data_IF_168330334308
#
_entry.id   IF_168330334308
#
_cell.length_a   1.000
_cell.length_b   1.000
_cell.length_c   1.000
_cell.angle_alpha   90.00
_cell.angle_beta   90.00
_cell.angle_gamma   90.00
#
_symmetry.space_group_name_H-M   'P 1'
#
loop_
_entity.id
_entity.type
_entity.pdbx_description
1 polymer ?
#
# COMPACT_ATOMS: atom_id res chain seq x y z
N UNK A 1 37.87 -14.93 -72.57
CA UNK A 1 37.44 -14.36 -71.23
C UNK A 1 35.41 -14.03 -71.19
N UNK A 2 35.01 -15.06 -69.87
CA UNK A 2 33.93 -14.27 -69.21
C UNK A 2 33.41 -15.20 -68.27
N UNK A 3 33.97 -14.43 -66.71
CA UNK A 3 34.13 -15.23 -65.47
C UNK A 3 32.29 -14.51 -65.17
N UNK A 4 31.89 -15.78 -64.44
CA UNK A 4 30.87 -15.51 -63.78
C UNK A 4 30.83 -15.46 -62.21
N UNK A 5 30.61 -14.07 -61.83
CA UNK A 5 30.26 -13.92 -60.20
C UNK A 5 29.25 -14.79 -59.79
N UNK A 6 28.90 -15.80 -58.97
CA UNK A 6 27.61 -16.05 -57.72
C UNK A 6 27.63 -14.89 -56.56
N UNK A 7 26.75 -14.19 -56.48
CA UNK A 7 26.67 -13.34 -55.00
C UNK A 7 25.95 -14.17 -54.36
N UNK A 8 26.31 -14.73 -53.07
CA UNK A 8 25.38 -15.44 -52.22
C UNK A 8 25.05 -14.10 -51.68
N UNK A 9 23.20 -14.05 -51.29
CA UNK A 9 23.55 -13.30 -50.51
C UNK A 9 22.97 -13.54 -49.12
N UNK A 10 23.38 -13.18 -48.55
CA UNK A 10 23.84 -13.71 -46.10
C UNK A 10 22.19 -13.18 -45.67
N UNK A 11 20.87 -13.99 -45.77
CA UNK A 11 19.65 -13.23 -45.18
C UNK A 11 20.10 -13.09 -43.89
N UNK A 12 20.33 -12.00 -43.23
CA UNK A 12 20.30 -11.97 -41.65
C UNK A 12 18.78 -11.55 -41.03
N UNK A 13 18.58 -12.64 -40.38
CA UNK A 13 17.31 -12.28 -39.69
C UNK A 13 17.45 -12.11 -38.50
N UNK A 14 17.07 -11.03 -38.63
CA UNK A 14 16.71 -10.05 -37.29
C UNK A 14 15.74 -10.34 -36.29
N UNK A 15 16.07 -11.22 -35.44
CA UNK A 15 15.21 -12.04 -34.03
C UNK A 15 14.84 -10.56 -33.33
N UNK A 16 13.74 -10.16 -33.25
CA UNK A 16 12.71 -9.31 -32.64
C UNK A 16 12.52 -9.75 -31.18
N UNK A 17 13.66 -9.59 -30.22
CA UNK A 17 12.96 -9.76 -29.08
C UNK A 17 12.24 -8.74 -28.27
N UNK A 18 10.55 -9.47 -28.12
CA UNK A 18 9.69 -8.51 -27.85
C UNK A 18 10.46 -8.52 -26.32
N UNK A 19 10.79 -7.49 -25.47
CA UNK A 19 10.89 -6.88 -24.36
C UNK A 19 9.34 -7.05 -23.25
N UNK A 20 9.60 -8.28 -22.62
CA UNK A 20 8.18 -7.92 -21.82
C UNK A 20 8.87 -6.81 -20.81
N UNK A 21 7.06 -5.76 -20.82
CA UNK A 21 7.31 -5.28 -19.55
C UNK A 21 7.01 -6.20 -18.23
N UNK A 22 7.70 -5.23 -17.48
CA UNK A 22 7.74 -6.29 -16.14
C UNK A 22 6.42 -5.36 -15.77
N UNK A 23 5.22 -6.20 -14.81
CA UNK A 23 4.18 -6.25 -14.49
C UNK A 23 4.41 -5.19 -13.37
N UNK A 24 3.48 -4.33 -13.56
CA UNK A 24 3.32 -2.76 -12.60
C UNK A 24 3.29 -3.53 -10.92
N UNK A 25 4.37 -2.29 -10.12
CA UNK A 25 3.75 -2.70 -8.86
C UNK A 25 2.48 -2.32 -8.00
N UNK A 26 1.91 -3.39 -7.42
CA UNK A 26 0.10 -2.80 -7.18
C UNK A 26 -0.14 -3.87 -6.08
N UNK A 27 -1.08 -3.16 -5.47
CA UNK A 27 -2.23 -3.36 -4.32
C UNK A 27 -3.56 -3.86 -4.49
N UNK A 28 -3.85 -4.53 -3.92
CA UNK A 28 -5.68 -5.07 -3.40
C UNK A 28 -5.90 -5.69 -2.24
N UNK A 29 -7.23 -5.59 -2.55
CA UNK A 29 -7.73 -6.46 -1.09
C UNK A 29 -9.11 -6.97 -1.51
N UNK A 30 -9.41 -8.15 -0.83
CA UNK A 30 -10.03 -9.41 -0.99
C UNK A 30 -11.19 -8.97 -0.41
N UNK A 31 -10.98 -7.89 0.23
CA UNK A 31 -12.07 -7.82 1.54
C UNK A 31 -13.22 -5.95 0.59
N UNK A 32 -12.13 -5.35 -0.06
CA UNK A 32 -12.51 -4.28 -0.77
C UNK A 32 -13.41 -4.37 -1.69
N UNK A 33 -14.97 -4.39 -2.19
CA UNK A 33 -15.79 -4.54 -2.98
C UNK A 33 -15.29 -3.94 -4.24
N UNK A 34 -15.40 -4.46 -5.49
CA UNK A 34 -14.75 -3.46 -6.80
C UNK A 34 -15.36 -2.24 -7.06
N UNK A 35 -16.40 -1.54 -6.10
CA UNK A 35 -16.80 -0.61 -6.16
C UNK A 35 -16.04 0.42 -5.19
N UNK A 36 -15.09 -0.30 -5.20
CA UNK A 36 -14.23 0.52 -3.91
C UNK A 36 -14.62 1.30 -2.51
N UNK A 37 -16.48 0.90 -2.48
CA UNK A 37 -16.90 1.30 -0.93
C UNK A 37 -16.40 0.30 0.41
N UNK A 38 -16.00 1.23 1.41
CA UNK A 38 -15.85 0.61 2.76
C UNK A 38 -17.21 -0.15 3.35
N UNK A 39 -17.41 -1.31 3.88
CA UNK A 39 -18.23 -1.83 4.35
C UNK A 39 -18.38 -1.84 5.88
N UNK A 40 -19.76 -2.29 6.56
CA UNK A 40 -19.47 -1.97 8.46
C UNK A 40 -17.79 -2.94 8.89
N UNK A 41 -17.28 -3.42 8.61
CA UNK A 41 -16.24 -4.40 8.41
C UNK A 41 -15.33 -3.29 9.00
N UNK A 42 -14.88 -2.16 7.70
CA UNK A 42 -13.92 -1.79 7.74
C UNK A 42 -14.18 -0.05 8.71
N UNK A 43 -15.44 0.19 9.05
CA UNK A 43 -15.89 1.17 9.92
C UNK A 43 -15.60 1.52 11.21
N UNK A 44 -15.01 2.38 11.88
CA UNK A 44 -14.95 3.15 13.03
C UNK A 44 -15.93 1.99 13.95
N UNK A 45 -15.42 2.01 15.02
CA UNK A 45 -16.34 1.49 16.70
C UNK A 45 -15.96 2.73 17.60
N UNK A 46 -16.62 3.98 17.30
CA UNK A 46 -16.57 4.77 18.09
C UNK A 46 -16.97 6.14 17.43
N UNK A 47 -16.63 7.09 18.21
CA UNK A 47 -17.07 8.82 17.66
C UNK A 47 -18.68 8.68 16.99
N UNK A 48 -19.61 7.96 17.34
CA UNK A 48 -21.10 8.24 16.25
C UNK A 48 -20.80 6.66 15.35
N UNK A 49 -19.58 6.22 15.20
CA UNK A 49 -19.74 5.04 14.41
C UNK A 49 -20.29 3.30 15.06
N UNK A 50 -20.98 2.66 14.43
CA UNK A 50 -20.71 1.32 14.46
C UNK A 50 -20.61 0.16 14.17
N UNK A 51 -18.94 0.24 13.04
CA UNK A 51 -18.91 -0.46 12.58
C UNK A 51 -18.30 -1.21 13.36
N UNK A 52 -17.28 -2.08 12.37
CA UNK A 52 -16.58 -3.43 13.25
C UNK A 52 -15.17 -3.12 13.93
N UNK A 53 -14.77 -2.20 13.23
CA UNK A 53 -12.94 -1.38 12.86
C UNK A 53 -12.23 -2.90 12.49
N UNK A 54 -12.09 -3.33 11.70
CA UNK A 54 -11.33 -4.39 11.71
C UNK A 54 -10.60 -3.88 10.17
N UNK A 55 -9.20 -3.97 10.09
CA UNK A 55 -8.35 -4.13 9.00
C UNK A 55 -8.78 -4.61 7.75
N UNK A 56 -8.97 -4.08 6.69
CA UNK A 56 -9.04 -5.47 5.28
C UNK A 56 -7.74 -5.79 5.21
N UNK A 57 -8.09 -7.32 4.65
CA UNK A 57 -7.00 -7.84 3.73
C UNK A 57 -6.28 -7.40 3.12
N UNK A 58 -4.82 -7.20 2.87
CA UNK A 58 -4.61 -6.47 1.76
C UNK A 58 -3.27 -7.48 1.48
N UNK A 59 -2.75 -7.28 0.02
CA UNK A 59 -1.97 -8.18 -0.72
C UNK A 59 -1.65 -7.30 -2.12
N UNK A 60 -0.31 -7.41 -1.93
CA UNK A 60 0.37 -6.87 -3.27
C UNK A 60 1.52 -7.62 -4.27
N UNK A 61 2.48 -7.12 -5.56
CA UNK A 61 2.36 -8.14 -6.18
C UNK A 61 3.42 -7.19 -7.12
N UNK A 62 4.64 -7.85 -7.40
CA UNK A 62 5.71 -6.94 -7.99
C UNK A 62 6.52 -5.85 -7.69
N UNK A 63 6.88 -6.45 -6.15
CA UNK A 63 8.00 -5.17 -5.75
C UNK A 63 9.05 -4.91 -6.76
N UNK A 64 9.44 -3.81 -6.71
CA UNK A 64 10.42 -3.28 -7.52
C UNK A 64 12.00 -4.61 -6.71
N UNK A 65 12.54 -4.14 -7.34
CA UNK A 65 14.00 -4.97 -7.21
C UNK A 65 14.76 -4.00 -5.87
N UNK A 66 15.64 -4.31 -5.20
CA UNK A 66 15.99 -4.11 -3.89
C UNK A 66 15.34 -3.19 -2.55
N UNK A 67 14.00 -3.96 -2.93
CA UNK A 67 12.78 -3.79 -1.51
C UNK A 67 13.74 -4.68 -0.45
N UNK A 68 13.46 -3.91 0.64
CA UNK A 68 14.03 -4.76 2.21
C UNK A 68 13.03 -4.61 3.02
N UNK A 69 12.02 -3.89 3.14
CA UNK A 69 10.89 -3.96 3.54
C UNK A 69 9.92 -3.17 3.17
N UNK A 70 8.77 -3.51 3.72
CA UNK A 70 7.32 -2.98 3.22
C UNK A 70 7.04 -2.03 4.62
N UNK A 71 5.87 -0.70 4.33
CA UNK A 71 5.26 -0.34 5.01
C UNK A 71 3.78 -0.52 4.99
N UNK A 72 2.98 -0.46 5.51
CA UNK A 72 1.19 0.22 5.27
C UNK A 72 0.81 1.47 5.52
N UNK A 73 0.42 2.35 4.74
CA UNK A 73 -0.46 3.76 5.46
C UNK A 73 -1.87 3.49 5.00
N UNK A 74 -2.84 4.06 5.86
CA UNK A 74 -3.99 4.41 5.41
C UNK A 74 -4.33 5.89 5.77
N UNK A 75 -4.38 6.47 4.87
CA UNK A 75 -5.20 7.81 4.99
C UNK A 75 -6.05 8.57 4.36
N UNK A 76 -6.48 9.62 5.46
CA UNK A 76 -7.94 10.37 4.80
C UNK A 76 -7.36 11.60 4.26
N UNK A 77 -7.86 11.68 3.18
CA UNK A 77 -7.50 13.45 3.31
C UNK A 77 -8.75 15.03 3.14
N UNK A 78 -9.43 13.95 2.87
CA UNK A 78 -10.84 14.56 3.49
C UNK A 78 -11.33 15.09 5.01
N UNK A 79 -11.13 14.32 5.83
CA UNK A 79 -11.00 14.26 7.19
C UNK A 79 -10.49 16.43 7.06
N UNK A 80 -11.47 17.57 7.91
CA UNK A 80 -11.45 18.49 8.39
C UNK A 80 -10.68 18.87 9.10
N UNK A 81 -9.68 18.65 9.44
CA UNK A 81 -8.57 18.85 10.52
C UNK A 81 -7.53 19.65 10.26
N UNK A 82 -7.07 20.03 8.69
CA UNK A 82 -5.82 20.88 7.99
C UNK A 82 -4.84 19.87 7.97
N UNK A 83 -4.96 18.14 8.25
CA UNK A 83 -3.75 17.72 8.06
C UNK A 83 -4.54 16.36 7.72
N UNK A 84 -5.53 16.67 7.32
CA UNK A 84 -6.43 15.14 7.06
C UNK A 84 -6.25 14.15 8.21
N UNK A 85 -6.60 12.86 8.35
CA UNK A 85 -6.51 11.79 9.30
C UNK A 85 -5.94 10.34 8.68
N UNK A 86 -4.31 10.01 9.52
CA UNK A 86 -3.70 9.01 9.82
C UNK A 86 -5.01 7.56 10.23
N UNK A 87 -5.44 7.03 9.85
CA UNK A 87 -6.24 5.95 10.27
C UNK A 87 -5.45 4.78 10.31
N UNK A 88 -4.00 4.39 10.27
CA UNK A 88 -3.31 3.21 10.16
C UNK A 88 -1.91 3.50 9.63
N UNK A 89 -0.62 3.33 10.57
CA UNK A 89 0.30 2.86 10.15
C UNK A 89 1.36 2.02 10.28
N UNK A 90 1.75 1.20 9.66
CA UNK A 90 2.74 0.02 9.79
C UNK A 90 3.83 -0.22 9.57
N UNK A 91 4.67 -0.57 10.56
CA UNK A 91 6.39 -0.15 8.91
C UNK A 91 7.39 -1.66 9.48
N UNK A 92 8.24 -2.01 8.44
CA UNK A 92 9.29 -3.03 8.83
C UNK A 92 8.65 -4.43 8.45
N UNK A 93 7.71 -4.32 8.00
CA UNK A 93 7.05 -5.60 7.45
C UNK A 93 8.18 -6.19 6.23
N UNK A 94 8.51 -7.36 6.68
CA UNK A 94 9.84 -8.16 6.07
C UNK A 94 9.44 -8.23 4.69
N UNK A 95 10.53 -8.34 3.31
CA UNK A 95 10.61 -8.35 2.20
C UNK A 95 9.56 -9.73 1.77
N UNK A 96 9.62 -10.40 2.02
CA UNK A 96 8.97 -11.88 2.21
C UNK A 96 7.51 -11.70 2.43
N UNK A 97 7.30 -10.87 2.83
CA UNK A 97 5.78 -10.85 2.98
C UNK A 97 4.70 -10.27 1.74
N UNK A 98 3.94 -10.40 1.24
CA UNK A 98 3.07 -10.15 0.09
C UNK A 98 2.27 -9.84 0.60
N UNK A 99 1.44 -9.79 1.73
CA UNK A 99 0.07 -10.10 2.16
C UNK A 99 0.05 -9.66 3.86
N UNK A 100 -1.29 -9.21 4.10
CA UNK A 100 -1.93 -8.98 5.64
C UNK A 100 -2.93 -9.65 5.90
N UNK A 101 -3.44 -10.21 6.31
CA UNK A 101 -4.95 -10.87 6.60
C UNK A 101 -5.89 -10.15 6.79
N UNK A 102 -7.33 -9.98 6.67
CA UNK A 102 -8.25 -9.39 7.91
C UNK A 102 -8.17 -9.45 9.18
N UNK A 103 -8.20 -8.03 9.57
CA UNK A 103 -7.57 -8.09 10.99
C UNK A 103 -6.26 -8.09 11.75
N UNK A 104 -5.53 -7.82 10.70
CA UNK A 104 -4.21 -7.76 10.78
C UNK A 104 -3.58 -6.79 12.41
N UNK A 105 -2.70 -7.65 13.32
CA UNK A 105 -3.05 -6.65 14.61
C UNK A 105 -1.55 -7.07 15.31
N UNK A 106 -1.22 -6.95 16.04
CA UNK A 106 0.42 -7.11 16.95
C UNK A 106 -0.01 -8.97 17.00
N UNK A 107 -0.92 -9.55 17.09
CA UNK A 107 -0.67 -10.99 17.74
C UNK A 107 -0.56 -11.73 16.00
N UNK A 108 -0.88 -10.63 15.25
CA UNK A 108 -1.07 -12.01 14.06
C UNK A 108 0.12 -11.22 13.17
N UNK A 109 0.67 -10.25 13.35
CA UNK A 109 1.86 -9.73 13.06
C UNK A 109 3.62 -10.71 13.26
N UNK A 110 4.35 -10.65 11.92
CA UNK A 110 5.96 -11.14 12.37
C UNK A 110 6.77 -10.30 13.16
N UNK A 111 7.34 -10.93 14.20
CA UNK A 111 8.57 -10.29 14.77
C UNK A 111 8.82 -9.35 14.11
N UNK A 112 8.70 -8.09 14.56
CA UNK A 112 9.74 -6.44 14.26
C UNK A 112 8.98 -5.63 13.33
N UNK A 113 7.61 -6.14 13.28
CA UNK A 113 6.34 -5.29 12.40
C UNK A 113 6.21 -4.28 13.78
N UNK A 114 6.08 -2.88 13.83
CA UNK A 114 5.93 -2.13 14.46
C UNK A 114 3.92 -1.22 13.79
N UNK A 115 3.48 -1.27 14.23
CA UNK A 115 2.39 0.12 14.17
C UNK A 115 3.06 1.43 15.44
N UNK A 116 2.27 2.09 14.07
CA UNK A 116 2.76 3.78 14.90
C UNK A 116 1.43 4.19 15.56
N UNK A 117 1.51 5.45 15.80
CA UNK A 117 0.18 6.00 16.49
C UNK A 117 -0.77 6.51 15.27
N UNK A 118 -2.01 6.50 15.63
CA UNK A 118 -3.06 6.85 14.83
C UNK A 118 -3.82 8.53 14.86
N UNK A 119 -4.72 8.86 14.81
CA UNK A 119 -5.08 10.05 14.54
C UNK A 119 -6.36 9.94 16.23
N UNK A 120 -6.39 8.53 16.11
CA UNK A 120 -7.48 7.82 17.11
C UNK A 120 -6.74 7.92 18.46
N UNK A 121 -5.59 7.85 18.43
CA UNK A 121 -4.38 8.34 19.53
C UNK A 121 -3.95 6.95 20.26
N UNK A 122 -3.80 6.14 19.33
CA UNK A 122 -3.16 4.51 19.85
C UNK A 122 -2.75 3.86 18.50
N UNK A 123 -2.12 2.87 18.71
CA UNK A 123 -1.00 2.19 17.79
C UNK A 123 -2.00 0.88 17.27
N UNK A 124 -2.66 0.88 15.87
CA UNK A 124 -3.25 -0.08 15.00
C UNK A 124 -3.61 1.07 13.54
N UNK A 125 -4.58 -0.21 13.11
CA UNK A 125 -5.81 0.30 12.57
C UNK A 125 -6.91 1.18 12.80
N UNK A 126 -7.71 2.10 12.71
CA UNK A 126 -9.08 2.79 13.02
C UNK A 126 -9.64 2.80 11.65
N UNK A 127 -10.77 2.12 11.70
CA UNK A 127 -11.81 2.59 10.74
C UNK A 127 -12.27 3.89 9.87
N UNK A 128 -12.80 3.85 8.86
CA UNK A 128 -13.47 5.09 8.61
C UNK A 128 -14.77 5.96 9.36
N UNK A 129 -14.60 6.83 9.88
CA UNK A 129 -15.94 7.43 10.52
C UNK A 129 -15.79 8.98 9.73
N UNK A 130 -16.67 9.45 9.01
CA UNK A 130 -16.69 11.00 8.35
C UNK A 130 -17.55 11.42 9.24
N UNK A 131 -17.88 12.89 9.16
CA UNK A 131 -18.59 13.60 10.01
C UNK A 131 -20.42 13.13 9.18
N UNK A 132 -21.34 13.24 9.55
CA UNK A 132 -22.82 12.60 9.01
C UNK A 132 -23.16 14.25 8.15
N UNK A 133 -23.39 13.63 6.96
CA UNK A 133 -24.05 14.75 5.94
C UNK A 133 -22.80 15.24 4.69
N UNK A 134 -21.69 14.70 5.62
CA UNK A 134 -20.61 15.25 4.28
C UNK A 134 -20.55 14.36 3.31
N UNK A 135 -19.60 15.01 2.02
CA UNK A 135 -19.18 14.15 0.78
C UNK A 135 -18.98 12.82 1.32
N UNK A 136 -19.21 11.50 0.02
CA UNK A 136 -17.90 10.46 1.24
C UNK A 136 -16.07 10.79 1.38
N UNK A 137 -16.10 10.72 2.08
CA UNK A 137 -14.00 10.52 2.36
C UNK A 137 -14.22 9.77 1.93
N UNK A 138 -12.53 10.20 1.08
CA UNK A 138 -11.40 9.22 0.57
C UNK A 138 -10.47 8.42 1.27
N UNK A 139 -10.35 7.11 1.67
CA UNK A 139 -9.02 5.83 2.55
C UNK A 139 -8.59 5.51 1.49
N UNK A 140 -7.02 6.50 1.44
CA UNK A 140 -5.91 6.04 0.69
C UNK A 140 -5.11 4.95 1.39
N UNK A 141 -5.11 3.85 1.06
CA UNK A 141 -4.24 2.32 1.09
C UNK A 141 -2.75 2.67 0.50
N UNK A 142 -2.03 2.01 1.39
CA UNK A 142 -0.75 2.43 0.53
C UNK A 142 0.09 1.27 0.66
N UNK A 143 0.71 0.71 -0.06
CA UNK A 143 1.80 -0.22 0.51
C UNK A 143 3.37 0.53 -0.28
N UNK A 144 4.45 0.63 0.52
CA UNK A 144 5.19 1.23 0.40
C UNK A 144 6.58 0.31 0.49
N UNK A 145 7.45 0.34 -0.85
CA UNK A 145 8.59 -0.52 -0.51
C UNK A 145 9.92 0.31 -0.35
N UNK A 146 10.36 -0.18 0.30
CA UNK A 146 11.68 0.40 1.42
C UNK A 146 12.80 -0.07 1.19
N UNK A 147 13.55 0.95 0.65
CA UNK A 147 15.63 0.30 0.53
C UNK A 147 16.08 -0.19 1.91
N UNK A 148 15.30 0.16 2.60
CA UNK A 148 16.20 -0.08 4.46
C UNK A 148 15.43 -1.68 5.10
N UNK A 149 15.77 -2.33 5.44
CA UNK A 149 15.03 -3.14 6.07
C UNK A 149 14.14 -2.83 7.42
N UNK A 150 14.71 -1.60 7.93
CA UNK A 150 13.90 -1.48 9.66
C UNK A 150 13.85 0.36 9.67
N UNK A 151 13.15 0.90 10.09
CA UNK A 151 13.26 2.26 10.55
C UNK A 151 13.39 2.02 11.99
N UNK A 152 13.61 3.27 12.87
CA UNK A 152 13.33 3.43 14.40
C UNK A 152 12.28 3.98 14.83
N UNK A 153 11.44 3.08 14.83
CA UNK A 153 10.12 3.73 14.90
C UNK A 153 9.50 2.70 15.84
N UNK A 154 8.73 3.14 17.10
CA UNK A 154 7.75 2.93 17.93
C UNK A 154 6.27 2.74 17.55
N UNK A 155 5.39 2.45 19.18
CA UNK A 155 4.15 2.68 18.92
C UNK A 155 3.40 3.98 18.91
N UNK A 156 4.37 5.14 19.38
CA UNK A 156 4.39 6.42 20.02
C UNK A 156 4.39 7.25 18.69
N UNK A 157 5.34 6.77 17.73
CA UNK A 157 5.56 7.70 16.37
C UNK A 157 4.26 7.69 16.12
N UNK A 158 3.84 9.21 15.23
CA UNK A 158 2.91 9.69 14.73
C UNK A 158 3.04 9.37 13.02
N UNK A 159 1.79 9.55 12.28
CA UNK A 159 1.56 9.20 10.91
C UNK A 159 2.50 10.53 9.90
N UNK A 160 2.76 11.49 10.76
CA UNK A 160 3.54 12.55 9.64
C UNK A 160 4.78 12.27 10.60
N UNK A 161 5.43 11.59 11.47
CA UNK A 161 6.90 11.09 11.35
C UNK A 161 7.38 9.67 11.25
N UNK A 162 6.17 9.05 10.51
CA UNK A 162 6.24 7.61 9.86
C UNK A 162 6.38 7.81 8.54
N UNK A 163 5.57 9.09 7.77
CA UNK A 163 5.42 9.68 6.36
C UNK A 163 7.29 10.23 6.04
N UNK A 164 7.42 10.97 7.18
CA UNK A 164 8.83 11.35 6.87
C UNK A 164 9.70 10.44 6.67
N UNK A 165 10.19 9.43 7.20
CA UNK A 165 10.93 8.42 7.47
C UNK A 165 10.59 7.49 5.89
N UNK A 166 9.23 7.33 5.78
CA UNK A 166 9.02 6.44 4.56
C UNK A 166 9.40 7.19 3.46
N UNK A 167 9.21 8.67 3.26
CA UNK A 167 9.46 9.48 2.11
C UNK A 167 11.38 9.45 2.09
N UNK A 168 11.86 9.05 3.45
CA UNK A 168 13.55 9.31 3.21
C UNK A 168 13.63 7.56 2.74
N UNK A 169 12.95 6.88 2.46
CA UNK A 169 13.65 5.04 2.29
C UNK A 169 13.07 4.61 0.84
N UNK A 170 11.88 5.37 0.27
CA UNK A 170 10.90 4.58 -0.28
C UNK A 170 11.43 4.29 -1.88
N UNK A 171 11.27 3.46 -2.22
CA UNK A 171 11.69 3.20 -4.29
C UNK A 171 10.53 2.76 -4.62
N UNK A 172 9.37 2.50 -4.38
CA UNK A 172 8.19 2.37 -5.21
C UNK A 172 7.24 2.63 -4.08
N UNK A 173 5.65 2.97 -4.45
CA UNK A 173 4.43 2.83 -3.93
C UNK A 173 3.17 1.87 -4.71
N UNK A 174 2.65 1.60 -4.47
CA UNK A 174 1.07 1.08 -4.72
C UNK A 174 0.01 1.66 -3.96
N UNK A 175 -1.16 1.92 -4.44
CA UNK A 175 -2.21 3.03 -4.08
C UNK A 175 -3.45 2.47 -4.39
N UNK A 176 -4.47 2.09 -3.82
CA UNK A 176 -5.83 2.63 -4.03
C UNK A 176 -6.41 2.98 -3.38
N UNK A 177 -7.98 3.83 -3.68
CA UNK A 177 -8.38 4.54 -2.74
C UNK A 177 -10.09 4.35 -2.14
N UNK A 178 -10.12 3.64 -1.54
CA UNK A 178 -11.85 3.26 -1.22
C UNK A 178 -12.65 5.01 -0.44
N UNK A 179 -13.77 4.66 -0.49
CA UNK A 179 -14.98 5.59 0.25
C UNK A 179 -15.56 5.04 0.83
N UNK A 180 -15.96 6.04 1.86
CA UNK A 180 -17.13 5.83 2.50
C UNK A 180 -17.76 7.31 3.20
N UNK A 181 -19.16 7.71 3.31
CA UNK A 181 -19.84 8.19 3.50
C UNK A 181 -20.98 7.74 4.46
N UNK A 182 -21.62 8.60 5.54
CA UNK A 182 -22.67 8.32 6.39
C UNK A 182 -23.78 9.71 6.30
#
# INVERSE_FOLDING_TARGET
MKTVFSLTAAAMMALSGGVSAASAFSLSSADIPADFRLTQQHVFKGFGCSGENISPQLSWRNPPAGTKSYAITVFDPDAPTGSGWWHWTMVNIPAQIHDLPTGADKKTLPAGVVQGRNDFGYAGFGGACPPPGDKPHRYQFTVWALNTATLPLDSESSGALVGFMLNAHVIAKAKFTATYGR
#
